data_IF_866392552026
#
_entry.id   IF_866392552026
#
_cell.length_a   1.000
_cell.length_b   1.000
_cell.length_c   1.000
_cell.angle_alpha   90.00
_cell.angle_beta   90.00
_cell.angle_gamma   90.00
#
_symmetry.space_group_name_H-M   'P 1'
#
loop_
_entity.id
_entity.type
_entity.pdbx_description
1 polymer ?
#
# COMPACT_ATOMS: atom_id res chain seq x y z
N UNK A 1 15.60 -0.97 -2.82
CA UNK A 1 14.55 -1.68 -2.59
C UNK A 1 13.92 -2.51 -3.31
N UNK A 2 13.86 -4.09 -2.43
CA UNK A 2 12.80 -4.87 -3.15
C UNK A 2 11.00 -4.53 -3.38
N UNK A 3 10.20 -5.15 -4.45
CA UNK A 3 9.04 -5.10 -4.10
C UNK A 3 8.19 -5.93 -2.75
N UNK A 4 8.83 -6.61 -2.14
CA UNK A 4 8.67 -7.28 -1.20
C UNK A 4 8.73 -6.72 0.26
N UNK A 5 9.72 -5.52 0.05
CA UNK A 5 9.86 -4.00 1.19
C UNK A 5 8.58 -2.99 1.13
N UNK A 6 8.52 -3.05 0.11
CA UNK A 6 6.98 -1.93 -0.77
C UNK A 6 6.34 -2.46 -0.01
N UNK A 7 5.71 -3.41 -0.27
CA UNK A 7 4.53 -4.27 0.02
C UNK A 7 4.71 -4.08 1.54
N UNK A 8 5.49 -4.54 2.63
CA UNK A 8 5.50 -4.03 3.76
C UNK A 8 5.30 -3.22 4.56
N UNK A 9 5.70 -2.02 3.64
CA UNK A 9 5.58 -0.45 3.88
C UNK A 9 3.84 0.05 3.74
N UNK A 10 3.65 -0.42 2.62
CA UNK A 10 2.31 -0.38 2.51
C UNK A 10 1.34 -1.02 3.27
N UNK A 11 1.27 -2.10 4.10
CA UNK A 11 0.84 -2.75 4.74
C UNK A 11 0.80 -2.48 6.22
N UNK A 12 2.01 -1.78 6.97
CA UNK A 12 2.25 -1.00 7.90
C UNK A 12 1.65 0.33 7.66
N UNK A 13 1.72 1.45 6.56
CA UNK A 13 0.76 2.52 6.51
C UNK A 13 -0.36 2.18 6.77
N UNK A 14 -1.03 1.11 5.98
CA UNK A 14 -2.89 1.07 6.03
C UNK A 14 -2.98 0.44 7.83
N UNK A 15 -2.11 -0.06 8.31
CA UNK A 15 -1.97 -0.70 9.74
C UNK A 15 -2.47 0.05 10.83
N UNK A 16 -1.39 1.51 10.28
CA UNK A 16 -1.53 3.05 11.27
C UNK A 16 -2.06 3.82 11.05
N UNK A 17 -3.15 3.55 10.02
CA UNK A 17 -3.99 4.70 9.36
C UNK A 17 -4.77 4.01 8.52
N UNK A 18 -5.64 3.48 9.35
CA UNK A 18 -6.76 2.83 8.94
C UNK A 18 -7.97 3.50 7.85
N UNK A 19 -7.96 3.71 7.04
CA UNK A 19 -8.71 4.81 6.10
C UNK A 19 -8.42 5.30 4.97
N UNK A 20 -6.30 4.73 5.13
CA UNK A 20 -6.23 5.62 4.34
C UNK A 20 -6.76 6.07 2.81
N UNK A 21 -6.88 6.50 1.98
CA UNK A 21 -6.85 6.89 0.84
C UNK A 21 -5.57 6.63 -0.10
N UNK A 22 -5.31 5.87 -1.08
CA UNK A 22 -4.44 5.62 -2.27
C UNK A 22 -3.18 6.91 -2.49
N UNK A 23 -4.07 7.46 -2.98
CA UNK A 23 -2.49 9.08 -3.06
C UNK A 23 -2.43 9.53 -1.79
N UNK A 24 -2.52 9.50 0.01
CA UNK A 24 -2.10 9.71 0.87
C UNK A 24 -0.83 8.61 0.68
N UNK A 25 -1.66 7.61 1.11
CA UNK A 25 -0.82 6.40 0.94
C UNK A 25 0.68 6.42 0.44
N UNK A 26 0.58 6.61 -1.13
CA UNK A 26 1.28 6.54 -1.91
C UNK A 26 2.86 8.05 -1.73
N UNK A 27 1.67 8.72 -1.40
CA UNK A 27 2.73 10.20 -0.74
C UNK A 27 3.72 9.85 -0.02
N UNK A 28 3.00 9.41 1.38
CA UNK A 28 3.73 9.02 2.95
C UNK A 28 4.78 7.63 2.52
N UNK A 29 4.31 7.20 1.51
CA UNK A 29 5.67 5.65 1.55
C UNK A 29 6.34 6.46 0.69
N UNK A 30 6.29 7.26 -0.54
CA UNK A 30 7.48 7.89 -1.20
C UNK A 30 8.12 8.64 -0.82
N UNK A 31 7.56 9.62 0.37
CA UNK A 31 8.83 10.60 0.88
C UNK A 31 9.32 9.84 2.01
N UNK A 32 8.95 8.91 2.59
CA UNK A 32 9.70 8.14 3.87
C UNK A 32 10.88 6.96 3.41
N UNK A 33 10.20 6.93 2.14
CA UNK A 33 11.23 5.69 1.28
C UNK A 33 12.07 6.24 0.72
N UNK A 34 11.93 7.47 0.10
CA UNK A 34 12.64 7.91 -1.29
C UNK A 34 12.65 7.14 -2.73
N UNK A 35 11.15 6.59 -2.89
CA UNK A 35 11.06 5.50 -4.00
C UNK A 35 9.94 6.59 -4.51
N UNK A 36 9.95 5.92 -5.91
CA UNK A 36 9.37 6.54 -7.00
C UNK A 36 7.50 6.03 -6.80
N UNK A 37 6.84 6.71 -6.62
CA UNK A 37 5.40 6.88 -6.84
C UNK A 37 5.05 5.19 -7.82
N UNK A 38 5.44 5.47 -8.87
CA UNK A 38 5.05 4.30 -10.05
C UNK A 38 5.35 3.07 -9.23
N UNK A 39 6.52 2.38 -8.66
CA UNK A 39 6.93 1.53 -8.03
C UNK A 39 6.07 0.96 -6.92
N UNK A 40 5.26 2.05 -6.75
CA UNK A 40 4.42 1.83 -4.81
C UNK A 40 3.43 1.21 -5.57
N UNK A 41 2.68 2.10 -6.14
CA UNK A 41 1.46 1.67 -7.21
C UNK A 41 1.45 0.22 -7.74
N UNK A 42 2.59 0.03 -8.70
CA UNK A 42 2.96 -1.34 -9.04
C UNK A 42 2.12 -2.50 -7.98
N UNK A 43 3.24 -2.09 -6.88
CA UNK A 43 2.94 -3.11 -6.10
C UNK A 43 1.26 -2.66 -5.40
N UNK A 44 0.63 -1.83 -5.12
CA UNK A 44 -0.77 -2.03 -4.98
C UNK A 44 -1.75 -2.23 -5.72
N UNK A 45 -1.20 -2.42 -7.00
CA UNK A 45 -2.07 -3.34 -8.22
C UNK A 45 -1.71 -4.81 -8.20
N UNK A 46 -0.58 -4.61 -7.92
CA UNK A 46 -0.55 -6.66 -7.66
C UNK A 46 -1.23 -7.17 -6.55
N UNK A 47 -1.10 -6.26 -5.36
CA UNK A 47 -1.91 -6.99 -3.89
C UNK A 47 -3.11 -6.58 -4.11
N UNK A 48 -4.05 -5.76 -5.16
CA UNK A 48 -5.44 -5.81 -5.05
C UNK A 48 -5.72 -7.04 -6.20
N UNK A 49 -4.55 -7.18 -7.24
CA UNK A 49 -5.10 -8.64 -8.04
C UNK A 49 -4.98 -9.70 -7.03
N UNK A 50 -4.01 -10.09 -6.39
CA UNK A 50 -4.03 -10.97 -5.50
C UNK A 50 -5.06 -11.31 -4.19
N UNK A 51 -5.86 -10.00 -3.82
CA UNK A 51 -7.18 -9.93 -2.79
C UNK A 51 -6.23 -9.80 -1.65
N UNK A 52 -5.19 -8.93 -1.80
CA UNK A 52 -4.77 -8.90 -0.27
C UNK A 52 -5.50 -7.31 0.06
N UNK A 53 -5.20 -6.58 -0.83
CA UNK A 53 -6.46 -5.49 -0.20
C UNK A 53 -7.40 -4.84 -1.48
N UNK A 54 -8.51 -4.40 -0.71
CA UNK A 54 -9.75 -3.58 -1.13
C UNK A 54 -9.81 -2.56 -1.32
N UNK A 55 -10.39 -2.04 -2.06
CA UNK A 55 -11.35 -0.49 -1.79
C UNK A 55 -12.39 -0.80 -1.88
N UNK A 56 -13.13 0.01 -0.56
CA UNK A 56 -14.29 0.33 0.30
C UNK A 56 -14.44 1.78 0.02
N UNK A 57 -14.24 2.58 -0.45
CA UNK A 57 -14.33 3.92 -0.26
C UNK A 57 -12.89 4.30 0.23
N UNK A 58 -11.93 3.53 1.16
CA UNK A 58 -10.65 3.85 1.74
C UNK A 58 -9.66 2.44 1.23
N UNK A 59 -8.64 2.22 1.13
CA UNK A 59 -7.77 1.14 1.13
C UNK A 59 -7.78 -0.13 2.55
N UNK A 60 -8.64 -0.92 2.35
CA UNK A 60 -8.34 -1.69 3.52
C UNK A 60 -7.56 -3.22 3.11
N UNK A 61 -6.70 -3.50 4.50
CA UNK A 61 -6.14 -4.86 4.32
C UNK A 61 -7.06 -6.27 4.39
N UNK A 62 -7.07 -7.33 3.48
CA UNK A 62 -7.56 -8.24 4.01
C UNK A 62 -6.85 -8.89 4.83
N UNK A 63 -7.00 -9.60 6.15
CA UNK A 63 -6.03 -10.53 6.56
C UNK A 63 -6.63 -11.91 6.70
N UNK A 64 -5.14 -12.59 6.05
CA UNK A 64 -5.42 -13.83 5.91
C UNK A 64 -6.06 -14.68 6.86
N UNK A 65 -7.09 -14.99 7.13
CA UNK A 65 -7.37 -16.49 8.23
C UNK A 65 -6.57 -17.25 8.88
#
# INVERSE_FOLDING_TARGET
MSRDDIRTDIRNALRHNPGLGQYYLVSQISRHRDICCLSINEVLDEMFRKGEIVRQGELVILEES
#
